data_IF_245125594897
#
_entry.id   IF_245125594897
#
_cell.length_a   1.000
_cell.length_b   1.000
_cell.length_c   1.000
_cell.angle_alpha   90.00
_cell.angle_beta   90.00
_cell.angle_gamma   90.00
#
_symmetry.space_group_name_H-M   'P 1'
#
loop_
_entity.id
_entity.type
_entity.pdbx_description
1 polymer ?
#
# COMPACT_ATOMS: atom_id res chain seq x y z
N UNK A 1 -4.09 30.14 -13.81
CA UNK A 1 -4.85 30.80 -14.19
C UNK A 1 -5.34 31.40 -12.61
N UNK A 2 -5.85 33.17 -12.49
CA UNK A 2 -6.38 34.04 -11.96
C UNK A 2 -7.96 33.20 -11.48
N UNK A 3 -8.43 33.44 -10.78
CA UNK A 3 -9.69 33.44 -10.44
C UNK A 3 -10.55 34.55 -11.25
N UNK A 4 -11.73 34.95 -11.37
CA UNK A 4 -12.59 36.15 -11.99
C UNK A 4 -13.13 36.71 -11.12
N UNK A 5 -12.58 38.18 -10.95
CA UNK A 5 -13.40 39.15 -10.50
C UNK A 5 -15.05 38.86 -10.00
N UNK A 6 -15.88 38.22 -10.48
CA UNK A 6 -16.87 38.17 -10.54
C UNK A 6 -17.52 37.16 -10.11
N UNK A 7 -16.65 36.26 -9.81
CA UNK A 7 -16.51 35.19 -8.89
C UNK A 7 -17.41 33.68 -9.42
N UNK A 8 -18.54 34.11 -10.76
CA UNK A 8 -19.07 33.67 -11.17
C UNK A 8 -19.15 31.81 -11.05
N UNK A 9 -19.68 30.91 -10.37
CA UNK A 9 -20.34 29.86 -10.84
C UNK A 9 -20.27 29.20 -12.07
N UNK A 10 -20.42 29.30 -13.12
CA UNK A 10 -21.38 29.25 -14.37
C UNK A 10 -19.60 29.51 -15.60
N UNK A 11 -19.48 30.91 -15.10
CA UNK A 11 -18.44 31.22 -15.45
C UNK A 11 -17.06 30.35 -15.90
N UNK A 12 -16.71 29.86 -13.90
CA UNK A 12 -15.44 29.34 -13.61
C UNK A 12 -16.10 27.56 -14.20
N UNK A 13 -17.42 27.59 -14.47
CA UNK A 13 -17.07 25.98 -14.88
C UNK A 13 -17.23 26.21 -16.59
N UNK A 14 -17.74 27.07 -17.45
CA UNK A 14 -17.54 27.27 -18.53
C UNK A 14 -15.66 27.46 -19.20
N UNK A 15 -15.22 27.79 -18.13
CA UNK A 15 -13.62 27.71 -18.08
C UNK A 15 -12.68 26.32 -18.18
N UNK A 16 -13.38 25.69 -17.10
CA UNK A 16 -12.76 24.13 -16.75
C UNK A 16 -13.13 23.89 -18.00
N UNK A 17 -14.13 23.65 -18.52
CA UNK A 17 -15.02 22.97 -19.72
C UNK A 17 -14.10 23.36 -20.85
N UNK A 18 -13.34 24.54 -21.24
CA UNK A 18 -12.73 24.92 -22.31
C UNK A 18 -11.04 24.62 -21.68
N UNK A 19 -11.21 24.18 -20.94
CA UNK A 19 -9.53 23.74 -20.47
C UNK A 19 -9.17 22.09 -20.52
N UNK A 20 -10.81 21.78 -20.60
CA UNK A 20 -10.90 19.83 -20.70
C UNK A 20 -9.83 19.00 -21.67
N UNK A 21 -9.50 19.80 -22.63
CA UNK A 21 -8.74 19.07 -24.13
C UNK A 21 -7.26 18.62 -23.33
N UNK A 22 -7.25 19.45 -22.74
CA UNK A 22 -5.56 19.39 -22.11
C UNK A 22 -5.28 18.53 -21.47
N UNK A 23 -6.41 17.76 -20.86
CA UNK A 23 -6.01 16.60 -19.78
C UNK A 23 -5.65 15.41 -20.71
N UNK A 24 -6.08 15.20 -21.96
CA UNK A 24 -5.66 14.44 -23.40
C UNK A 24 -4.13 14.78 -23.85
N UNK A 25 -3.76 15.53 -23.35
CA UNK A 25 -2.13 16.07 -23.69
C UNK A 25 -1.16 16.22 -22.52
N UNK A 26 -1.44 15.31 -21.85
CA UNK A 26 -0.41 15.09 -19.95
C UNK A 26 -0.74 16.38 -19.57
N UNK A 27 -1.33 17.01 -19.62
CA UNK A 27 -1.23 18.18 -18.63
C UNK A 27 -2.33 17.96 -17.60
N UNK A 28 -1.88 18.64 -16.09
CA UNK A 28 -2.38 18.07 -14.90
C UNK A 28 -3.07 19.68 -14.57
N UNK A 29 -4.69 19.36 -14.23
CA UNK A 29 -5.07 20.69 -14.00
C UNK A 29 -5.12 20.78 -12.68
N UNK A 30 -4.50 21.78 -11.82
CA UNK A 30 -5.26 21.69 -10.28
C UNK A 30 -5.63 22.83 -9.63
N UNK A 31 -6.16 22.66 -8.73
CA UNK A 31 -7.46 23.89 -8.25
C UNK A 31 -6.87 23.31 -7.06
N UNK A 32 -6.77 24.82 -6.12
CA UNK A 32 -6.71 24.97 -4.90
C UNK A 32 -7.21 26.02 -4.13
N UNK A 33 -8.19 25.58 -3.54
CA UNK A 33 -9.30 25.80 -2.35
C UNK A 33 -9.29 25.32 -0.88
N UNK A 34 -10.40 25.84 -0.20
CA UNK A 34 -10.15 25.42 1.09
C UNK A 34 -12.36 24.69 1.01
N UNK A 35 -12.70 23.55 1.68
CA UNK A 35 -13.96 23.18 1.71
C UNK A 35 -14.52 24.16 2.77
N UNK A 36 -13.94 24.54 3.29
CA UNK A 36 -14.61 25.70 4.49
C UNK A 36 -13.69 26.45 4.19
N UNK A 37 -14.50 28.09 4.57
CA UNK A 37 -13.67 29.25 4.94
C UNK A 37 -14.36 30.49 5.79
N UNK A 38 -15.02 29.72 6.80
CA UNK A 38 -16.22 31.18 7.57
C UNK A 38 -15.15 31.14 8.64
N UNK A 39 -15.79 32.65 9.02
CA UNK A 39 -15.19 32.97 10.30
C UNK A 39 -15.74 32.61 11.73
N UNK A 40 -16.98 31.92 11.62
CA UNK A 40 -17.81 31.35 12.96
C UNK A 40 -17.75 30.29 12.06
N UNK A 41 -16.45 29.39 12.58
CA UNK A 41 -16.88 27.85 12.07
C UNK A 41 -17.61 27.28 13.65
N UNK A 42 -18.88 26.82 12.78
CA UNK A 42 -19.46 25.75 13.90
C UNK A 42 -19.32 24.59 13.28
N UNK A 43 -18.88 23.39 14.00
CA UNK A 43 -18.35 21.92 13.53
C UNK A 43 -19.59 21.48 13.24
N UNK A 44 -20.36 21.04 13.70
CA UNK A 44 -21.61 20.95 13.17
C UNK A 44 -22.59 20.52 11.53
N UNK A 45 -22.49 22.42 11.83
CA UNK A 45 -22.77 22.78 10.45
C UNK A 45 -21.76 22.63 8.90
N UNK A 46 -20.39 23.10 9.00
CA UNK A 46 -19.41 22.73 8.72
C UNK A 46 -19.11 21.22 8.46
N UNK A 47 -19.28 20.62 8.78
CA UNK A 47 -19.34 18.61 8.55
C UNK A 47 -20.88 18.76 7.74
N UNK A 48 -21.65 19.07 7.92
CA UNK A 48 -22.76 18.78 7.21
C UNK A 48 -22.91 19.54 5.60
N UNK A 49 -21.96 20.90 5.34
CA UNK A 49 -21.43 21.02 4.05
C UNK A 49 -20.65 19.99 3.59
N UNK A 50 -19.92 20.09 4.25
CA UNK A 50 -18.56 18.84 3.71
C UNK A 50 -19.08 17.67 3.21
N UNK A 51 -20.19 17.00 4.02
CA UNK A 51 -20.58 15.66 3.70
C UNK A 51 -21.71 16.19 2.08
N UNK A 52 -21.93 17.16 2.02
CA UNK A 52 -23.21 17.37 0.93
C UNK A 52 -22.62 17.54 -0.52
N UNK A 53 -21.25 18.50 -0.26
CA UNK A 53 -20.44 18.78 -1.06
C UNK A 53 -19.92 17.71 -1.29
N UNK A 54 -19.02 16.39 -0.76
CA UNK A 54 -18.81 15.19 -1.15
C UNK A 54 -19.60 14.24 -1.76
N UNK A 55 -21.05 14.10 -1.13
CA UNK A 55 -22.16 13.71 -2.48
C UNK A 55 -22.12 14.59 -3.71
N UNK A 56 -22.32 15.90 -4.03
CA UNK A 56 -22.43 16.10 -4.57
C UNK A 56 -21.27 15.87 -5.89
N UNK A 57 -20.03 15.99 -5.71
CA UNK A 57 -18.95 15.49 -6.29
C UNK A 57 -18.43 13.55 -6.71
N UNK A 58 -18.97 13.14 -5.68
CA UNK A 58 -19.52 11.84 -6.65
C UNK A 58 -21.02 11.91 -7.00
N UNK A 59 -21.69 12.93 -7.70
CA UNK A 59 -22.85 12.83 -8.37
C UNK A 59 -23.03 11.72 -9.64
N UNK A 60 -23.58 10.81 -9.63
CA UNK A 60 -23.15 10.17 -11.16
C UNK A 60 -23.39 11.02 -11.90
N UNK A 61 -24.63 11.67 -12.33
CA UNK A 61 -25.13 12.60 -13.09
C UNK A 61 -24.12 13.91 -13.51
N UNK A 62 -23.08 13.71 -14.34
CA UNK A 62 -22.87 15.04 -14.54
C UNK A 62 -23.42 16.52 -14.83
N UNK A 63 -24.80 16.54 -14.90
CA UNK A 63 -25.90 17.48 -15.42
C UNK A 63 -25.89 18.03 -13.37
N UNK A 64 -26.54 17.03 -12.87
CA UNK A 64 -26.70 16.81 -11.87
C UNK A 64 -26.04 17.57 -10.79
N UNK A 65 -24.80 17.65 -10.89
CA UNK A 65 -23.77 17.80 -10.36
C UNK A 65 -22.89 19.08 -10.29
N UNK A 66 -23.03 19.45 -11.97
CA UNK A 66 -22.99 21.18 -12.53
C UNK A 66 -24.23 21.81 -11.88
N UNK A 67 -25.76 21.21 -12.20
CA UNK A 67 -26.38 21.72 -11.14
C UNK A 67 -26.34 21.95 -9.81
N UNK A 68 -26.05 21.45 -8.63
CA UNK A 68 -25.25 21.70 -7.60
C UNK A 68 -24.72 22.73 -7.57
N UNK A 69 -23.75 22.72 -8.32
CA UNK A 69 -22.21 23.56 -8.18
C UNK A 69 -22.87 24.88 -8.37
N UNK A 70 -23.44 24.89 -9.44
CA UNK A 70 -23.87 26.07 -10.36
C UNK A 70 -24.97 27.16 -9.01
N UNK A 71 -25.72 26.11 -8.02
CA UNK A 71 -27.02 26.70 -7.23
C UNK A 71 -26.54 26.20 -6.11
N UNK A 72 -25.08 26.38 -5.51
CA UNK A 72 -24.03 25.61 -4.20
C UNK A 72 -25.37 26.34 -3.09
N UNK A 73 -25.31 28.23 -3.18
CA UNK A 73 -25.69 28.73 -1.99
C UNK A 73 -27.34 28.03 -1.73
N UNK A 74 -27.89 27.42 -2.55
CA UNK A 74 -29.36 27.13 -2.45
C UNK A 74 -29.56 25.45 -2.12
N UNK A 75 -28.58 24.55 -2.53
CA UNK A 75 -28.45 23.27 -2.82
C UNK A 75 -27.73 22.95 -1.16
N UNK A 76 -26.65 23.31 -1.03
CA UNK A 76 -25.87 22.68 -0.19
C UNK A 76 -26.37 23.56 1.14
N UNK A 77 -26.44 22.99 2.54
CA UNK A 77 -26.58 23.24 3.67
C UNK A 77 -25.87 24.24 4.48
N UNK A 78 -26.17 25.11 4.72
CA UNK A 78 -24.92 25.89 5.49
C UNK A 78 -23.86 26.62 4.41
N UNK A 79 -24.45 27.39 3.19
CA UNK A 79 -23.22 27.49 2.43
C UNK A 79 -22.60 28.81 2.85
N UNK A 80 -23.23 29.99 3.11
CA UNK A 80 -22.60 31.30 3.49
C UNK A 80 -22.21 31.25 4.47
N UNK A 81 -22.37 30.24 5.66
CA UNK A 81 -21.52 29.90 6.59
C UNK A 81 -20.04 29.43 6.62
N UNK A 82 -20.44 28.59 5.72
CA UNK A 82 -19.38 28.04 5.38
C UNK A 82 -18.32 28.51 4.22
N UNK A 83 -19.27 29.91 3.69
CA UNK A 83 -18.33 30.36 2.73
C UNK A 83 -19.06 31.93 2.44
N UNK A 84 -18.08 32.68 3.38
CA UNK A 84 -18.87 34.06 3.41
C UNK A 84 -19.08 34.41 1.71
N UNK A 85 -17.94 33.89 1.06
CA UNK A 85 -17.50 34.60 -0.23
C UNK A 85 -16.71 33.27 -0.90
N UNK A 86 -17.40 32.98 -1.93
CA UNK A 86 -16.81 31.89 -2.95
C UNK A 86 -15.52 31.56 -3.43
N UNK A 87 -14.65 32.64 -2.73
CA UNK A 87 -13.20 32.63 -3.50
C UNK A 87 -12.38 31.23 -3.26
N UNK A 88 -12.63 30.55 -2.30
CA UNK A 88 -12.18 29.26 -1.85
C UNK A 88 -12.72 27.82 -2.38
N UNK A 89 -13.88 28.32 -2.90
CA UNK A 89 -14.77 27.23 -3.48
C UNK A 89 -14.62 26.89 -4.88
N UNK A 90 -14.36 28.60 -5.69
CA UNK A 90 -14.57 28.63 -6.93
C UNK A 90 -13.21 28.17 -7.70
N UNK A 91 -12.00 27.50 -7.58
CA UNK A 91 -11.36 26.56 -7.81
C UNK A 91 -12.13 25.29 -7.84
N UNK A 92 -12.83 24.33 -7.55
CA UNK A 92 -13.65 23.54 -7.54
C UNK A 92 -14.62 23.84 -8.98
N UNK A 93 -15.01 24.85 -8.91
CA UNK A 93 -15.99 25.52 -10.05
C UNK A 93 -15.05 24.82 -11.79
N UNK A 94 -14.15 25.07 -11.68
CA UNK A 94 -12.45 24.56 -12.84
C UNK A 94 -12.49 23.68 -13.29
N UNK A 95 -12.26 23.19 -11.60
CA UNK A 95 -11.77 21.34 -11.83
C UNK A 95 -12.88 20.49 -12.09
N UNK A 96 -14.56 20.61 -11.70
CA UNK A 96 -15.75 19.80 -12.15
C UNK A 96 -15.74 20.12 -13.73
N UNK A 97 -15.67 21.62 -14.22
CA UNK A 97 -15.69 21.70 -15.42
C UNK A 97 -14.61 21.21 -16.31
N UNK A 98 -13.49 21.02 -16.02
CA UNK A 98 -12.00 20.44 -16.46
C UNK A 98 -12.44 18.39 -16.73
N UNK A 99 -13.24 18.09 -15.54
CA UNK A 99 -13.24 17.19 -15.54
C UNK A 99 -14.31 16.56 -16.10
N UNK A 100 -15.43 17.30 -16.24
CA UNK A 100 -16.62 16.90 -17.55
C UNK A 100 -17.16 15.62 -16.88
N UNK A 101 -17.71 14.43 -17.59
CA UNK A 101 -18.04 13.02 -17.36
C UNK A 101 -17.33 12.21 -15.81
N UNK A 102 -16.21 12.64 -15.99
CA UNK A 102 -15.26 11.97 -15.02
C UNK A 102 -15.33 12.27 -13.35
N UNK A 103 -15.31 11.48 -12.87
CA UNK A 103 -15.45 11.50 -11.12
C UNK A 103 -14.61 11.66 -10.14
N UNK A 104 -15.13 12.50 -9.35
CA UNK A 104 -13.95 12.59 -7.93
C UNK A 104 -13.49 11.34 -7.60
N UNK A 105 -12.19 10.76 -7.71
CA UNK A 105 -11.63 9.76 -7.08
C UNK A 105 -11.76 10.31 -5.69
N UNK A 106 -11.95 9.90 -4.61
CA UNK A 106 -11.61 10.09 -3.33
C UNK A 106 -10.63 9.28 -2.61
N UNK A 107 -9.38 10.17 -2.19
CA UNK A 107 -8.80 9.28 -1.26
C UNK A 107 -8.71 9.60 0.18
N UNK A 108 -9.38 8.79 1.43
CA UNK A 108 -9.51 9.24 2.34
C UNK A 108 -8.14 8.80 3.07
N UNK A 109 -7.59 9.84 3.59
CA UNK A 109 -6.25 9.28 4.87
C UNK A 109 -5.29 8.27 4.30
N UNK A 110 -3.86 8.72 4.14
CA UNK A 110 -3.05 8.41 4.54
C UNK A 110 -1.65 8.98 5.39
N UNK A 111 -1.46 8.66 6.00
CA UNK A 111 -1.57 8.49 7.54
C UNK A 111 -2.38 9.47 8.24
N UNK A 112 -2.63 8.64 9.95
CA UNK A 112 -3.26 9.43 10.78
C UNK A 112 -2.68 11.04 11.45
N UNK A 113 -1.83 11.55 10.62
CA UNK A 113 -1.15 12.74 11.78
C UNK A 113 -2.04 14.23 11.02
N UNK A 114 -2.91 13.97 10.25
CA UNK A 114 -3.33 15.20 9.59
C UNK A 114 -5.06 15.37 10.45
N UNK A 115 -5.68 14.16 11.32
CA UNK A 115 -6.83 14.11 11.78
C UNK A 115 -7.98 14.77 11.43
N UNK A 116 -8.09 14.30 9.74
CA UNK A 116 -9.21 14.97 9.38
C UNK A 116 -9.78 13.61 8.75
N UNK A 117 -11.46 13.18 9.33
CA UNK A 117 -11.99 12.53 9.49
C UNK A 117 -13.61 13.22 8.52
N UNK A 118 -13.78 12.14 7.63
CA UNK A 118 -14.64 12.87 6.97
C UNK A 118 -16.30 11.34 6.75
N UNK A 119 -16.83 11.14 7.26
CA UNK A 119 -17.64 10.11 7.67
C UNK A 119 -18.84 10.54 6.55
N UNK A 120 -18.33 10.40 5.24
CA UNK A 120 -19.22 10.29 3.91
C UNK A 120 -20.00 9.19 4.32
N UNK A 121 -21.24 9.26 4.35
CA UNK A 121 -22.94 8.30 4.72
C UNK A 121 -22.38 7.89 3.36
N UNK A 122 -21.82 6.50 2.81
CA UNK A 122 -21.54 5.89 1.65
C UNK A 122 -23.46 5.23 2.52
N UNK A 123 -24.58 5.55 1.37
CA UNK A 123 -25.77 4.46 1.36
C UNK A 123 -25.63 3.36 1.11
N UNK A 124 -24.49 2.25 1.76
CA UNK A 124 -23.65 1.00 1.58
C UNK A 124 -23.98 1.03 0.20
N UNK A 125 -23.31 1.93 -0.47
CA UNK A 125 -22.92 1.67 -2.27
C UNK A 125 -24.12 1.67 -3.09
N UNK A 126 -25.36 2.53 -2.71
CA UNK A 126 -26.82 2.24 -3.43
C UNK A 126 -26.58 3.30 -4.48
N UNK A 127 -25.67 4.98 -4.21
CA UNK A 127 -25.58 5.54 -5.16
C UNK A 127 -24.51 5.22 -5.85
N UNK A 128 -23.16 5.49 -5.44
CA UNK A 128 -21.91 5.60 -6.26
C UNK A 128 -21.53 4.14 -6.90
N UNK A 129 -21.85 2.99 -6.51
CA UNK A 129 -21.82 1.70 -7.26
C UNK A 129 -22.44 1.12 -8.20
N UNK A 130 -23.97 1.79 -8.54
CA UNK A 130 -24.29 1.42 -10.02
C UNK A 130 -23.32 2.51 -11.51
N UNK A 131 -22.74 3.18 -10.91
CA UNK A 131 -22.26 4.21 -11.64
C UNK A 131 -20.65 4.22 -11.81
N UNK A 132 -20.46 3.72 -11.19
CA UNK A 132 -19.04 3.76 -11.81
C UNK A 132 -18.79 2.89 -13.00
N UNK A 133 -17.37 3.54 -13.74
CA UNK A 133 -16.95 2.95 -14.74
C UNK A 133 -17.22 1.69 -15.13
N UNK A 134 -17.05 0.83 -16.16
CA UNK A 134 -16.32 -0.74 -16.52
C UNK A 134 -14.93 -0.74 -16.25
N UNK A 135 -14.32 -1.20 -15.36
CA UNK A 135 -12.51 -1.02 -15.41
C UNK A 135 -12.24 -0.25 -13.74
N UNK A 136 -13.16 0.16 -13.23
CA UNK A 136 -13.31 1.23 -12.21
C UNK A 136 -12.49 0.24 -10.75
N UNK A 137 -11.45 0.55 -10.02
CA UNK A 137 -10.69 -0.07 -8.99
C UNK A 137 -10.89 0.29 -7.71
N UNK A 138 -11.80 -0.61 -7.28
CA UNK A 138 -12.56 -0.68 -6.06
C UNK A 138 -11.32 -1.23 -4.75
N UNK A 139 -11.20 -0.68 -3.99
CA UNK A 139 -10.18 -0.76 -3.07
C UNK A 139 -11.04 -1.01 -1.61
N UNK A 140 -10.73 -2.60 -0.93
CA UNK A 140 -11.65 -2.71 0.22
C UNK A 140 -10.88 -3.24 1.39
N UNK A 141 -10.48 -2.33 2.67
CA UNK A 141 -10.09 -3.29 3.55
C UNK A 141 -10.47 -4.48 4.37
N UNK A 142 -9.10 -5.26 4.27
CA UNK A 142 -9.34 -6.44 4.37
C UNK A 142 -11.04 -6.93 5.30
N UNK A 143 -11.25 -6.08 6.35
CA UNK A 143 -11.84 -6.26 7.25
C UNK A 143 -13.50 -6.12 7.39
N UNK A 144 -13.22 -5.08 6.12
CA UNK A 144 -14.43 -4.79 5.33
C UNK A 144 -15.10 -5.49 4.47
N UNK A 145 -14.52 -6.96 4.03
CA UNK A 145 -14.75 -7.64 2.94
C UNK A 145 -15.89 -7.98 3.14
N UNK A 146 -16.73 -8.73 4.13
CA UNK A 146 -17.82 -9.37 4.55
C UNK A 146 -19.03 -8.19 4.20
N UNK A 147 -18.74 -7.12 4.82
CA UNK A 147 -19.53 -5.61 4.37
C UNK A 147 -19.58 -5.31 3.16
N UNK A 148 -18.52 -5.02 2.37
CA UNK A 148 -18.43 -5.18 0.78
C UNK A 148 -19.34 -5.92 0.04
N UNK A 149 -18.98 -6.84 0.04
CA UNK A 149 -19.74 -8.48 -0.50
C UNK A 149 -21.45 -8.53 0.26
N UNK A 150 -21.80 -7.94 1.02
CA UNK A 150 -23.08 -7.94 1.33
C UNK A 150 -23.93 -6.72 1.21
N UNK A 151 -23.06 -5.86 1.04
CA UNK A 151 -24.23 -4.56 0.67
C UNK A 151 -23.78 -3.77 -0.18
N UNK A 152 -22.51 -3.69 -0.49
CA UNK A 152 -21.71 -2.61 -1.63
C UNK A 152 -22.00 -3.97 -3.40
N UNK A 153 -21.32 -4.78 -2.96
CA UNK A 153 -21.63 -5.54 -4.61
C UNK A 153 -22.53 -6.03 -4.72
N UNK A 154 -23.64 -6.14 -4.36
CA UNK A 154 -25.35 -6.37 -4.99
C UNK A 154 -25.57 -5.03 -5.77
N UNK A 155 -24.93 -3.89 -5.68
CA UNK A 155 -25.31 -2.39 -6.22
C UNK A 155 -24.28 -2.23 -7.54
N UNK A 156 -23.19 -3.19 -7.47
CA UNK A 156 -22.45 -2.96 -8.41
C UNK A 156 -23.04 -3.57 -9.47
N UNK A 157 -22.69 -2.71 -10.69
CA UNK A 157 -23.08 -2.90 -12.61
C UNK A 157 -22.49 -3.37 -13.50
N UNK A 158 -21.09 -2.30 -13.63
CA UNK A 158 -20.00 -2.40 -14.31
C UNK A 158 -19.01 -3.78 -13.92
N UNK A 159 -18.38 -4.26 -14.52
CA UNK A 159 -17.14 -4.79 -14.13
C UNK A 159 -16.17 -3.82 -13.30
N UNK A 160 -15.47 -4.30 -12.68
CA UNK A 160 -14.12 -4.17 -12.03
C UNK A 160 -12.55 -4.62 -11.42
N UNK A 161 -12.08 -4.06 -11.10
CA UNK A 161 -10.70 -4.34 -10.78
C UNK A 161 -10.85 -4.59 -9.11
N UNK A 162 -10.88 -5.44 -8.33
CA UNK A 162 -11.02 -5.44 -6.54
C UNK A 162 -9.32 -5.87 -6.14
N UNK A 163 -9.10 -4.28 -5.30
CA UNK A 163 -7.73 -5.07 -4.08
C UNK A 163 -8.53 -4.83 -2.96
N UNK A 164 -7.78 -5.83 -2.26
CA UNK A 164 -7.88 -5.92 -0.68
C UNK A 164 -6.75 -5.77 -0.17
N UNK A 165 -6.83 -5.01 0.52
CA UNK A 165 -5.35 -5.04 1.94
C UNK A 165 -5.56 -4.82 3.17
N UNK A 166 -4.26 -3.96 3.89
CA UNK A 166 -4.84 -3.34 5.44
C UNK A 166 -5.04 -4.21 6.40
N UNK A 167 -4.94 -5.81 6.52
CA UNK A 167 -5.18 -6.18 7.51
C UNK A 167 -4.18 -7.79 7.52
N UNK A 168 -4.54 -8.34 8.59
CA UNK A 168 -3.62 -10.05 8.90
C UNK A 168 -4.68 -10.90 8.46
N UNK A 169 -5.71 -10.76 7.84
CA UNK A 169 -7.05 -11.81 7.56
C UNK A 169 -6.72 -12.21 5.85
N UNK A 170 -6.81 -13.64 6.13
CA UNK A 170 -6.64 -13.90 4.88
C UNK A 170 -7.31 -13.27 3.55
N UNK A 171 -7.30 -12.94 2.15
CA UNK A 171 -7.77 -12.26 1.43
C UNK A 171 -7.19 -12.80 0.11
N UNK A 172 -7.90 -13.22 -0.89
CA UNK A 172 -9.45 -13.95 -0.97
C UNK A 172 -10.17 -14.72 0.00
N UNK A 173 -11.28 -14.35 0.65
CA UNK A 173 -11.76 -15.81 0.79
C UNK A 173 -12.69 -16.22 -0.18
N UNK A 174 -12.07 -17.54 -0.51
CA UNK A 174 -12.23 -18.46 -1.44
C UNK A 174 -13.59 -18.48 -2.00
N UNK A 175 -14.92 -18.66 -0.90
CA UNK A 175 -16.54 -18.98 -1.17
C UNK A 175 -16.72 -17.13 -1.99
N UNK A 176 -16.05 -15.94 -1.81
CA UNK A 176 -16.40 -15.01 -2.36
C UNK A 176 -15.74 -14.75 -3.96
N UNK A 177 -14.41 -15.66 -4.28
CA UNK A 177 -13.63 -15.17 -5.31
C UNK A 177 -14.83 -16.57 -6.10
N UNK A 178 -15.04 -17.74 -5.50
CA UNK A 178 -15.95 -18.45 -6.43
C UNK A 178 -17.14 -18.53 -6.57
N UNK A 179 -17.44 -17.29 -5.78
CA UNK A 179 -19.52 -16.98 -6.24
C UNK A 179 -19.10 -16.10 -7.27
N UNK A 180 -18.07 -14.86 -7.17
CA UNK A 180 -17.71 -13.84 -7.72
C UNK A 180 -18.13 -14.19 -9.01
N UNK A 181 -18.91 -13.70 -9.59
CA UNK A 181 -19.67 -13.54 -11.04
C UNK A 181 -18.46 -12.83 -12.00
N UNK A 182 -19.26 -12.44 -13.57
CA UNK A 182 -18.23 -11.81 -14.05
C UNK A 182 -17.94 -10.71 -14.02
N UNK A 183 -18.56 -9.86 -12.98
CA UNK A 183 -18.30 -8.52 -12.31
C UNK A 183 -16.91 -8.03 -12.13
N UNK A 184 -16.37 -9.00 -11.37
CA UNK A 184 -15.22 -9.29 -10.76
C UNK A 184 -13.93 -9.49 -12.27
N UNK A 185 -13.28 -7.95 -12.56
CA UNK A 185 -12.21 -8.20 -13.46
C UNK A 185 -10.96 -9.35 -13.37
N UNK A 186 -10.97 -8.80 -12.45
CA UNK A 186 -9.17 -9.48 -11.38
C UNK A 186 -9.34 -8.89 -10.32
N UNK A 187 -8.75 -9.86 -9.41
CA UNK A 187 -8.96 -9.36 -7.68
C UNK A 187 -7.68 -9.62 -7.11
N UNK A 188 -6.56 -8.16 -6.55
CA UNK A 188 -5.36 -8.37 -6.18
C UNK A 188 -6.03 -8.49 -4.45
N UNK A 189 -4.93 -8.88 -4.33
CA UNK A 189 -5.83 -9.58 -2.32
C UNK A 189 -4.12 -9.60 -1.32
N UNK A 190 -3.92 -9.32 -0.51
CA UNK A 190 -3.16 -9.56 0.24
C UNK A 190 -3.34 -10.72 1.30
N UNK A 191 -2.19 -11.50 1.85
CA UNK A 191 -2.47 -12.64 2.62
C UNK A 191 -3.11 -13.91 2.46
N UNK A 192 -3.04 -14.12 0.88
CA UNK A 192 -3.88 -14.97 0.50
C UNK A 192 -3.55 -16.26 1.11
N UNK A 193 -4.67 -17.59 1.49
CA UNK A 193 -4.62 -18.84 1.63
C UNK A 193 -5.22 -19.53 0.28
N UNK A 194 -5.03 -19.30 -0.58
CA UNK A 194 -5.30 -19.87 -2.23
C UNK A 194 -4.05 -20.08 -3.27
N UNK A 195 -3.85 -21.61 -3.93
CA UNK A 195 -2.77 -21.46 -4.78
C UNK A 195 -3.43 -20.20 -5.93
N UNK A 196 -2.80 -19.38 -6.51
CA UNK A 196 -3.28 -18.32 -7.36
C UNK A 196 -2.50 -19.01 -8.82
N UNK A 197 -1.98 -19.96 -8.62
CA UNK A 197 -1.91 -20.73 -10.05
C UNK A 197 -2.65 -21.32 -10.36
N UNK A 198 -3.62 -21.84 -10.17
CA UNK A 198 -5.43 -22.37 -9.79
C UNK A 198 -6.45 -21.59 -10.51
N UNK A 199 -6.25 -20.12 -10.34
CA UNK A 199 -7.13 -19.13 -10.74
C UNK A 199 -6.46 -17.63 -11.54
N UNK A 200 -7.34 -17.69 -12.82
CA UNK A 200 -7.05 -16.45 -13.62
C UNK A 200 -7.26 -15.16 -13.23
N UNK A 201 -8.08 -15.30 -12.47
CA UNK A 201 -8.75 -14.10 -11.67
C UNK A 201 -8.47 -13.38 -10.58
N UNK A 202 -7.22 -13.96 -9.97
CA UNK A 202 -6.83 -13.72 -8.39
C UNK A 202 -5.08 -13.68 -8.70
N UNK A 203 -4.68 -12.68 -8.09
CA UNK A 203 -2.99 -12.00 -7.90
C UNK A 203 -2.79 -11.66 -6.23
N UNK A 204 -1.48 -12.27 -5.93
CA UNK A 204 -1.69 -12.06 -4.83
C UNK A 204 -0.47 -10.98 -4.50
N UNK A 205 -1.27 -9.55 -3.76
CA UNK A 205 -0.32 -8.67 -3.68
C UNK A 205 0.39 -8.40 -2.02
N UNK A 206 1.93 -8.31 -1.73
CA UNK A 206 2.76 -8.56 -0.52
C UNK A 206 1.84 -7.29 0.57
N UNK A 207 1.70 -7.50 1.94
CA UNK A 207 1.88 -6.85 2.84
C UNK A 207 2.66 -5.90 3.21
N UNK A 208 3.82 -5.62 2.34
CA UNK A 208 4.54 -4.96 2.81
C UNK A 208 5.00 -3.53 1.66
N UNK A 209 4.23 -3.31 0.50
CA UNK A 209 3.80 -2.49 -0.29
C UNK A 209 3.36 -0.96 0.38
N UNK A 210 2.42 -1.28 1.62
CA UNK A 210 1.53 -0.47 2.00
C UNK A 210 2.66 0.18 3.43
N UNK A 211 3.38 -0.12 3.81
CA UNK A 211 3.86 0.06 4.47
C UNK A 211 5.03 1.33 4.68
N UNK A 212 4.41 2.49 4.88
CA UNK A 212 5.35 3.39 4.47
C UNK A 212 5.95 3.96 5.74
N UNK A 213 5.38 3.74 6.65
CA UNK A 213 5.93 4.16 8.24
C UNK A 213 7.03 3.15 8.21
N UNK A 214 7.80 2.62 7.43
CA UNK A 214 8.85 1.69 7.79
C UNK A 214 9.48 2.44 6.43
N UNK A 215 8.98 3.08 5.71
CA UNK A 215 9.77 4.03 4.36
C UNK A 215 10.66 4.86 5.13
N UNK A 216 10.98 5.73 5.58
CA UNK A 216 11.29 6.52 6.52
C UNK A 216 12.47 6.58 6.99
N UNK A 217 12.74 5.22 8.35
CA UNK A 217 13.06 4.58 8.47
C UNK A 217 14.29 4.10 8.00
N UNK A 218 13.87 2.90 6.90
CA UNK A 218 14.68 2.74 5.86
C UNK A 218 15.28 3.55 5.04
N UNK A 219 14.57 4.35 4.64
CA UNK A 219 15.84 6.06 3.86
C UNK A 219 16.80 6.72 4.61
N UNK A 220 16.69 6.58 6.17
CA UNK A 220 17.47 6.77 7.37
C UNK A 220 19.02 6.13 6.53
N UNK A 221 18.69 4.70 6.96
CA UNK A 221 19.71 3.97 7.13
C UNK A 221 20.09 4.21 5.66
N UNK A 222 20.09 4.37 4.55
CA UNK A 222 20.69 4.53 3.23
C UNK A 222 21.09 5.39 3.35
N UNK A 223 20.35 6.96 3.50
CA UNK A 223 21.01 8.16 3.84
C UNK A 223 22.31 8.27 4.51
N UNK A 224 22.10 7.98 5.70
CA UNK A 224 23.38 7.10 6.85
C UNK A 224 25.00 7.05 6.38
N UNK A 225 24.73 6.13 4.79
CA UNK A 225 25.95 5.02 4.41
C UNK A 225 26.57 6.14 3.06
N UNK A 226 26.39 7.52 3.28
CA UNK A 226 26.75 8.31 1.85
C UNK A 226 26.71 8.14 0.56
N UNK A 227 25.51 7.39 1.04
CA UNK A 227 24.38 7.51 -0.44
C UNK A 227 23.89 8.60 -0.89
N UNK A 228 24.35 9.87 -1.09
CA UNK A 228 23.43 10.83 -1.38
C UNK A 228 22.30 11.15 -2.16
N UNK A 229 22.32 9.04 -2.88
CA UNK A 229 20.94 9.41 -4.06
C UNK A 229 20.58 7.79 -3.05
N UNK A 230 19.53 7.60 -2.80
CA UNK A 230 18.35 6.53 -2.37
C UNK A 230 18.54 5.58 -3.54
N UNK A 231 18.30 3.86 -2.89
CA UNK A 231 18.23 2.90 -4.11
C UNK A 231 17.05 3.64 -5.18
N UNK A 232 17.25 3.08 -6.29
CA UNK A 232 15.70 3.52 -7.17
C UNK A 232 14.71 2.99 -6.63
N UNK A 233 14.77 1.86 -5.89
CA UNK A 233 13.93 1.34 -4.98
C UNK A 233 12.69 2.60 -4.18
N UNK A 234 13.06 3.20 -4.23
CA UNK A 234 12.35 4.64 -3.23
C UNK A 234 12.06 6.27 -4.08
N UNK A 235 12.60 5.91 -5.29
CA UNK A 235 12.04 6.91 -6.15
C UNK A 235 10.91 6.63 -7.03
N UNK A 236 9.52 6.66 -5.90
CA UNK A 236 8.17 5.85 -6.56
C UNK A 236 7.87 6.94 -7.26
N UNK A 237 7.80 8.27 -8.26
CA UNK A 237 7.28 8.55 -8.91
C UNK A 237 7.85 8.13 -10.68
N UNK A 238 6.87 6.92 -11.21
CA UNK A 238 7.41 7.16 -12.43
C UNK A 238 8.67 7.54 -14.04
N UNK A 239 9.90 7.75 -13.19
CA UNK A 239 10.48 7.80 -13.86
C UNK A 239 11.10 6.43 -14.45
N UNK A 240 11.23 5.97 -16.06
CA UNK A 240 12.33 5.43 -16.80
C UNK A 240 13.08 5.63 -16.97
N UNK A 241 13.79 6.48 -16.61
CA UNK A 241 15.29 7.01 -17.08
C UNK A 241 16.27 6.41 -16.61
N UNK A 242 15.88 6.30 -15.02
CA UNK A 242 17.33 5.84 -14.23
C UNK A 242 16.83 4.24 -13.63
N UNK A 243 16.99 2.94 -14.46
CA UNK A 243 17.13 1.76 -14.26
C UNK A 243 18.37 1.57 -13.87
N UNK A 244 18.93 2.10 -12.84
CA UNK A 244 20.08 1.51 -12.41
C UNK A 244 19.28 -0.21 -11.69
N UNK A 245 20.13 -1.45 -12.30
CA UNK A 245 19.80 -2.46 -11.71
C UNK A 245 20.39 -2.59 -10.51
N UNK A 246 19.74 -3.69 -9.12
CA UNK A 246 20.55 -4.10 -8.23
C UNK A 246 21.93 -4.49 -8.34
N UNK A 247 22.13 -4.71 -9.33
CA UNK A 247 23.81 -5.06 -10.22
C UNK A 247 24.86 -3.97 -9.20
N UNK A 248 24.81 -2.58 -8.83
CA UNK A 248 25.84 -1.95 -7.76
C UNK A 248 25.39 -1.98 -6.05
N UNK A 249 23.86 -2.81 -5.76
CA UNK A 249 23.93 -3.17 -4.37
C UNK A 249 24.55 -4.64 -4.39
N UNK A 250 25.55 -4.66 -4.04
CA UNK A 250 26.26 -5.68 -3.68
C UNK A 250 25.80 -6.06 -2.42
N UNK A 251 24.64 -7.07 -2.46
CA UNK A 251 23.72 -7.44 -1.57
C UNK A 251 24.65 -7.85 -0.27
N UNK A 252 24.88 -6.97 0.65
CA UNK A 252 25.89 -6.83 2.03
C UNK A 252 26.20 -8.42 2.18
N UNK A 253 25.02 -9.34 2.32
CA UNK A 253 25.50 -10.52 2.91
C UNK A 253 26.01 -11.61 2.17
N UNK A 254 26.14 -11.01 0.64
CA UNK A 254 27.12 -12.10 -0.47
C UNK A 254 28.35 -11.36 -0.78
N UNK A 255 28.75 -9.99 -0.44
CA UNK A 255 30.10 -9.57 -0.08
C UNK A 255 30.74 -9.61 1.19
N UNK A 256 29.69 -10.34 2.43
CA UNK A 256 30.30 -10.61 3.45
C UNK A 256 31.50 -12.15 3.83
N UNK A 257 31.68 -12.72 2.39
CA UNK A 257 31.91 -13.90 2.18
C UNK A 257 33.32 -14.02 3.29
N UNK A 258 34.00 -13.41 3.92
CA UNK A 258 34.70 -13.19 4.80
C UNK A 258 35.12 -12.80 5.93
N UNK A 259 34.00 -12.30 6.52
CA UNK A 259 33.58 -11.43 7.99
C UNK A 259 32.47 -11.99 9.09
N UNK A 260 31.47 -12.72 8.26
CA UNK A 260 30.37 -13.32 9.20
C UNK A 260 30.29 -14.33 9.86
N UNK A 261 30.91 -13.65 11.46
CA UNK A 261 30.88 -14.55 12.61
C UNK A 261 29.56 -15.34 12.61
N UNK A 262 29.78 -16.48 13.45
CA UNK A 262 28.47 -17.36 13.59
C UNK A 262 27.48 -16.41 14.15
N UNK A 263 27.78 -15.64 15.10
CA UNK A 263 26.67 -15.08 15.90
C UNK A 263 25.74 -14.09 15.33
N UNK A 264 26.73 -12.93 13.59
CA UNK A 264 25.72 -12.48 12.56
C UNK A 264 24.93 -13.51 12.04
N UNK A 265 24.84 -14.76 11.98
CA UNK A 265 24.28 -15.16 10.68
C UNK A 265 22.79 -15.54 10.70
N UNK A 266 22.02 -15.43 11.84
CA UNK A 266 20.66 -15.38 11.86
C UNK A 266 20.10 -14.83 12.81
N UNK A 267 19.13 -14.23 12.62
CA UNK A 267 18.92 -13.38 13.59
C UNK A 267 17.01 -13.36 13.66
N UNK A 268 16.75 -13.77 15.23
CA UNK A 268 15.17 -13.78 15.48
C UNK A 268 14.81 -13.22 16.07
N UNK A 269 13.83 -12.24 15.45
CA UNK A 269 12.97 -11.09 15.95
C UNK A 269 11.86 -10.52 15.70
N UNK A 270 10.68 -11.26 16.43
CA UNK A 270 9.03 -11.61 16.51
C UNK A 270 8.62 -11.66 17.25
N UNK A 271 7.35 -11.15 17.91
CA UNK A 271 6.66 -11.24 18.51
C UNK A 271 5.98 -12.56 18.94
N UNK A 272 6.10 -13.67 20.24
CA UNK A 272 5.94 -14.88 20.39
C UNK A 272 4.62 -15.56 19.92
N UNK A 273 3.47 -14.59 20.31
CA UNK A 273 2.17 -14.98 20.39
C UNK A 273 1.37 -14.44 19.07
N UNK A 274 1.54 -14.01 18.00
CA UNK A 274 1.16 -13.43 17.26
C UNK A 274 1.01 -14.46 15.57
N UNK A 275 0.87 -15.74 15.98
CA UNK A 275 1.16 -16.40 14.85
C UNK A 275 -0.32 -17.62 15.14
N UNK A 276 -0.87 -17.01 16.44
CA UNK A 276 -2.18 -18.40 16.53
C UNK A 276 -1.89 -19.73 16.92
N UNK A 277 -0.75 -20.43 16.38
CA UNK A 277 -0.39 -21.84 16.33
C UNK A 277 0.58 -22.03 17.24
N UNK A 278 1.65 -21.36 17.49
CA UNK A 278 2.42 -21.56 18.73
C UNK A 278 3.77 -22.01 17.73
N UNK A 279 3.63 -21.80 16.60
CA UNK A 279 4.72 -21.79 16.04
C UNK A 279 6.14 -20.91 16.75
N UNK A 280 6.02 -19.83 16.80
CA UNK A 280 6.73 -19.09 16.97
C UNK A 280 7.49 -19.08 18.27
N UNK A 281 6.59 -19.59 19.01
CA UNK A 281 6.71 -20.12 20.53
C UNK A 281 7.98 -21.25 20.33
N UNK A 282 7.45 -22.27 19.33
CA UNK A 282 8.24 -23.58 19.54
C UNK A 282 9.60 -23.47 19.10
N UNK A 283 9.21 -22.40 17.89
CA UNK A 283 11.39 -21.51 18.01
C UNK A 283 12.07 -21.23 18.36
N UNK A 284 11.09 -20.16 19.23
CA UNK A 284 11.87 -19.81 20.01
C UNK A 284 12.65 -20.36 21.36
N UNK A 285 11.65 -21.51 21.77
CA UNK A 285 11.93 -22.53 22.94
C UNK A 285 13.37 -23.14 22.30
N UNK A 286 13.69 -23.82 20.89
CA UNK A 286 14.34 -24.49 20.53
C UNK A 286 15.69 -23.98 19.88
N UNK A 287 15.58 -22.42 19.83
CA UNK A 287 16.61 -21.54 18.90
C UNK A 287 17.37 -20.56 20.02
N UNK A 288 16.41 -19.98 21.11
CA UNK A 288 16.86 -19.18 21.98
C UNK A 288 16.80 -19.13 23.62
N UNK A 289 16.95 -20.80 24.20
CA UNK A 289 16.71 -21.10 25.46
C UNK A 289 17.90 -20.10 25.67
N UNK A 290 18.14 -20.11 27.46
CA UNK A 290 18.45 -19.33 28.42
C UNK A 290 20.04 -20.16 28.36
N UNK A 291 20.11 -21.54 28.22
CA UNK A 291 20.80 -22.31 29.04
C UNK A 291 21.85 -23.06 27.61
N UNK A 292 21.14 -22.56 26.35
CA UNK A 292 21.78 -23.48 25.53
C UNK A 292 21.52 -22.96 23.85
N UNK A 293 21.45 -21.71 23.95
CA UNK A 293 21.29 -20.90 22.82
C UNK A 293 22.37 -21.38 21.35
N UNK A 294 21.72 -21.46 20.34
CA UNK A 294 22.50 -22.04 19.25
C UNK A 294 23.16 -21.28 18.68
N UNK A 295 24.78 -21.46 18.44
CA UNK A 295 25.29 -20.15 18.26
C UNK A 295 25.09 -19.34 17.25
N UNK A 296 24.99 -19.94 16.34
CA UNK A 296 24.87 -18.88 14.87
C UNK A 296 23.43 -18.03 14.85
N UNK A 297 22.80 -17.95 15.88
CA UNK A 297 21.79 -17.09 16.30
C UNK A 297 21.41 -16.54 16.83
N UNK A 298 20.96 -15.44 16.51
CA UNK A 298 20.92 -13.91 17.77
C UNK A 298 19.37 -13.49 17.89
N UNK A 299 18.72 -14.13 19.57
CA UNK A 299 17.49 -13.89 19.50
C UNK A 299 17.52 -12.41 20.36
N UNK A 300 16.57 -11.44 19.85
CA UNK A 300 15.83 -10.15 20.21
C UNK A 300 14.33 -10.12 20.52
N UNK A 301 14.01 -10.55 21.91
CA UNK A 301 12.87 -10.66 22.30
C UNK A 301 11.95 -9.35 22.23
N UNK A 302 10.73 -9.67 21.51
CA UNK A 302 9.73 -8.50 21.37
C UNK A 302 8.63 -8.58 22.34
N UNK A 303 8.63 -7.81 23.40
CA UNK A 303 7.77 -8.04 23.97
C UNK A 303 6.24 -6.92 24.13
N UNK A 304 6.18 -5.87 23.28
CA UNK A 304 5.41 -4.77 22.46
C UNK A 304 5.31 -4.59 21.28
N UNK A 305 4.41 -3.73 20.60
CA UNK A 305 4.84 -2.81 19.32
C UNK A 305 5.84 -2.47 18.95
N UNK A 306 6.51 -2.00 18.22
CA UNK A 306 7.92 -1.52 17.96
C UNK A 306 7.43 -0.19 17.86
N UNK A 307 8.13 0.96 19.18
CA UNK A 307 8.20 2.15 19.09
C UNK A 307 9.25 2.74 17.73
N UNK A 308 8.63 3.44 17.19
CA UNK A 308 8.44 3.72 15.46
C UNK A 308 9.72 4.72 15.69
N UNK A 309 9.83 6.04 17.08
CA UNK A 309 11.14 6.59 17.05
C UNK A 309 12.39 6.17 16.84
N UNK A 310 12.46 5.00 17.24
CA UNK A 310 14.00 4.04 17.36
C UNK A 310 13.68 2.80 16.17
N UNK A 311 12.63 2.96 15.14
CA UNK A 311 13.12 2.15 14.05
C UNK A 311 14.40 2.11 13.26
N UNK A 312 15.24 3.01 13.14
CA UNK A 312 16.10 3.15 11.95
C UNK A 312 17.39 2.79 12.59
N UNK A 313 17.34 2.77 14.25
CA UNK A 313 18.43 2.15 14.82
C UNK A 313 18.35 0.67 15.02
N UNK A 314 16.85 0.48 14.69
CA UNK A 314 16.70 -1.30 14.99
C UNK A 314 16.73 -1.92 13.64
N UNK A 315 16.04 -1.21 12.72
CA UNK A 315 16.95 -1.66 11.37
C UNK A 315 18.57 -1.50 10.74
N UNK A 316 19.23 -0.34 11.73
CA UNK A 316 20.74 -0.66 11.28
C UNK A 316 21.05 -1.23 12.28
N UNK A 317 20.83 -2.38 13.28
CA UNK A 317 21.49 -2.90 13.78
C UNK A 317 20.88 -4.52 13.30
N UNK A 318 19.60 -4.44 12.92
CA UNK A 318 19.38 -5.97 12.34
C UNK A 318 19.92 -6.40 10.82
N UNK A 319 20.12 -5.14 10.13
CA UNK A 319 20.71 -5.54 8.80
C UNK A 319 22.21 -5.54 9.15
N UNK A 320 22.51 -6.12 10.20
CA UNK A 320 24.04 -6.34 10.36
C UNK A 320 24.11 -8.12 10.45
N UNK A 321 23.10 -8.98 10.33
CA UNK A 321 22.56 -10.38 10.28
C UNK A 321 22.42 -10.68 8.49
N UNK A 322 22.62 -11.78 8.28
CA UNK A 322 22.54 -12.21 6.88
C UNK A 322 21.30 -12.86 6.29
N UNK A 323 20.82 -13.51 7.16
CA UNK A 323 19.52 -14.24 7.30
C UNK A 323 18.42 -13.24 8.37
N UNK A 324 17.14 -13.59 8.55
CA UNK A 324 16.07 -12.83 8.89
C UNK A 324 14.85 -14.04 9.21
N UNK A 325 14.72 -14.28 10.89
CA UNK A 325 13.70 -15.16 10.38
C UNK A 325 12.30 -14.80 10.60
N UNK A 326 11.62 -15.55 9.63
CA UNK A 326 10.34 -14.34 9.57
C UNK A 326 9.34 -15.36 9.08
N UNK A 327 8.86 -16.42 10.42
CA UNK A 327 7.51 -17.08 9.92
C UNK A 327 6.04 -16.20 9.86
N UNK A 328 5.53 -16.98 9.58
CA UNK A 328 3.80 -16.11 9.38
C UNK A 328 2.98 -15.87 10.77
N UNK A 329 3.04 -14.33 10.65
CA UNK A 329 2.23 -14.38 12.04
C UNK A 329 0.96 -14.27 12.31
N UNK A 330 -0.47 -13.29 12.45
CA UNK A 330 -1.51 -13.75 12.12
C UNK A 330 -2.30 -13.50 10.96
N UNK A 331 -1.43 -13.44 10.07
CA UNK A 331 -1.44 -13.85 8.52
C UNK A 331 -0.67 -14.86 7.77
N UNK A 332 -0.59 -15.23 7.02
CA UNK A 332 0.64 -16.13 6.21
C UNK A 332 1.80 -14.99 5.79
N UNK A 333 1.30 -13.80 5.58
CA UNK A 333 2.48 -13.11 4.96
C UNK A 333 2.86 -12.48 5.93
N UNK A 334 4.21 -11.68 6.06
CA UNK A 334 4.71 -11.28 7.27
C UNK A 334 5.51 -9.97 6.33
N UNK A 335 5.22 -8.71 7.26
CA UNK A 335 5.98 -7.44 7.19
C UNK A 335 7.39 -8.02 7.20
N UNK A 336 8.00 -8.54 8.02
CA UNK A 336 9.56 -8.88 8.80
C UNK A 336 10.10 -9.20 6.98
N UNK A 337 9.51 -10.22 6.16
CA UNK A 337 10.07 -10.81 5.20
C UNK A 337 10.41 -9.45 4.09
N UNK A 338 9.52 -8.33 3.79
CA UNK A 338 9.28 -7.49 2.83
C UNK A 338 10.78 -6.61 3.76
N UNK A 339 10.60 -5.93 5.50
CA UNK A 339 11.73 -5.17 5.63
C UNK A 339 13.13 -6.04 5.64
N UNK A 340 13.17 -7.08 5.78
CA UNK A 340 14.74 -7.67 5.22
C UNK A 340 14.90 -7.47 4.01
N UNK A 341 14.26 -8.14 3.21
CA UNK A 341 14.64 -7.50 1.74
C UNK A 341 14.89 -5.84 1.22
N UNK A 342 14.13 -5.29 1.54
CA UNK A 342 14.37 -4.00 1.60
C UNK A 342 15.72 -3.28 2.24
N UNK A 343 16.02 -4.11 3.10
CA UNK A 343 17.46 -4.27 4.27
C UNK A 343 18.71 -4.91 3.46
N UNK A 344 18.79 -5.66 2.35
CA UNK A 344 19.40 -6.77 1.97
C UNK A 344 19.55 -7.54 3.14
N UNK A 345 18.84 -8.55 3.73
CA UNK A 345 18.54 -9.18 4.51
C UNK A 345 17.59 -10.57 3.95
N UNK A 346 18.47 -11.77 4.03
CA UNK A 346 17.59 -12.51 3.49
C UNK A 346 16.55 -13.33 4.48
N UNK A 347 15.18 -13.12 4.05
CA UNK A 347 14.04 -13.42 4.90
C UNK A 347 14.21 -15.35 4.48
N UNK A 348 13.80 -15.31 5.75
CA UNK A 348 13.72 -17.11 5.57
C UNK A 348 12.15 -17.55 6.36
N UNK A 349 11.22 -18.27 5.12
CA UNK A 349 9.70 -18.14 4.89
C UNK A 349 9.38 -19.66 5.16
N UNK A 350 8.02 -20.16 5.69
CA UNK A 350 7.84 -21.17 5.45
C UNK A 350 6.94 -21.47 3.97
N UNK A 351 7.24 -22.80 3.07
CA UNK A 351 6.25 -22.89 2.70
C UNK A 351 4.29 -22.65 2.44
N UNK A 352 4.10 -22.26 1.58
CA UNK A 352 3.00 -21.69 1.63
C UNK A 352 2.17 -21.36 0.04
N UNK A 353 1.28 -20.44 0.03
CA UNK A 353 0.43 -20.11 -0.65
C UNK A 353 0.86 -18.96 -1.53
N UNK A 354 1.72 -18.17 -0.65
CA UNK A 354 3.13 -16.94 -0.92
C UNK A 354 4.04 -17.37 -1.66
N UNK A 355 4.79 -18.58 -1.68
CA UNK A 355 5.72 -18.19 -2.81
C UNK A 355 5.90 -18.15 -4.03
N UNK A 356 4.86 -17.61 -4.81
CA UNK A 356 4.85 -16.87 -5.86
C UNK A 356 5.09 -15.84 -5.98
N UNK A 357 4.80 -14.96 -4.84
CA UNK A 357 5.47 -13.55 -4.09
C UNK A 357 7.26 -13.55 -4.28
N UNK A 358 7.37 -14.50 -3.95
CA UNK A 358 9.00 -14.86 -3.67
C UNK A 358 9.91 -15.10 -4.49
N UNK A 359 9.07 -15.58 -5.70
CA UNK A 359 9.80 -16.16 -7.22
C UNK A 359 11.17 -14.65 -7.69
N UNK A 360 12.12 -15.36 -7.96
CA UNK A 360 13.31 -14.45 -8.89
C UNK A 360 13.70 -13.49 -6.76
N UNK A 361 12.88 -13.69 -5.79
CA UNK A 361 13.66 -12.75 -4.80
C UNK A 361 14.96 -13.79 -3.91
N UNK A 362 15.33 -13.07 -3.74
CA UNK A 362 16.53 -13.79 -2.09
C UNK A 362 15.86 -14.00 -1.35
N UNK A 363 15.22 -15.29 -1.21
CA UNK A 363 13.73 -15.42 0.02
C UNK A 363 14.48 -17.35 0.11
N UNK A 364 14.21 -17.91 1.34
CA UNK A 364 14.40 -19.34 1.65
C UNK A 364 13.12 -19.88 1.78
N UNK A 365 12.69 -20.57 1.35
CA UNK A 365 11.52 -21.29 1.62
C UNK A 365 11.62 -22.23 2.48
N UNK A 366 11.22 -22.82 3.74
CA UNK A 366 11.40 -24.12 4.58
C UNK A 366 9.93 -24.82 4.32
N UNK A 367 10.43 -26.06 4.47
CA UNK A 367 9.34 -26.79 5.27
C UNK A 367 8.71 -26.88 6.50
N UNK A 368 9.92 -26.89 6.95
CA UNK A 368 9.79 -27.05 8.58
C UNK A 368 11.09 -26.15 9.53
N UNK A 369 10.99 -25.93 10.73
CA UNK A 369 11.59 -25.54 11.62
C UNK A 369 13.40 -26.53 11.74
N UNK A 370 12.89 -27.45 11.47
CA UNK A 370 14.33 -28.51 11.50
C UNK A 370 15.89 -28.26 10.58
N UNK A 371 14.90 -27.56 9.12
CA UNK A 371 16.18 -27.54 8.04
C UNK A 371 17.08 -26.46 8.51
N UNK A 372 16.51 -25.63 9.72
CA UNK A 372 17.23 -24.48 10.19
C UNK A 372 18.68 -25.05 11.03
N UNK A 373 19.61 -25.01 10.10
CA UNK A 373 20.85 -25.39 10.99
C UNK A 373 22.31 -24.19 10.54
N UNK A 374 23.22 -24.26 11.26
CA UNK A 374 24.50 -23.20 10.35
C UNK A 374 25.13 -23.85 8.71
N UNK A 375 24.96 -25.17 9.27
CA UNK A 375 25.72 -25.47 7.46
C UNK A 375 24.50 -25.25 6.79
N UNK A 376 23.14 -25.62 6.72
CA UNK A 376 22.17 -25.66 5.45
C UNK A 376 22.12 -23.83 5.48
N UNK A 377 22.05 -22.81 6.70
CA UNK A 377 22.21 -21.00 6.12
C UNK A 377 23.68 -20.98 5.43
N UNK A 378 24.55 -21.64 5.60
CA UNK A 378 26.21 -21.27 4.83
C UNK A 378 26.00 -21.79 3.37
N UNK A 379 25.61 -23.00 3.47
CA UNK A 379 25.10 -23.63 1.94
C UNK A 379 24.20 -22.61 1.18
N UNK A 380 23.00 -22.25 1.82
CA UNK A 380 21.89 -20.93 1.00
C UNK A 380 22.31 -19.99 1.12
N UNK A 381 23.92 -19.15 1.80
CA UNK A 381 23.89 -18.17 1.83
C UNK A 381 25.07 -18.17 -0.03
N UNK A 382 25.67 -19.16 -0.26
CA UNK A 382 26.59 -19.26 -0.90
C UNK A 382 25.66 -19.41 -2.28
N UNK A 383 24.55 -20.32 -2.24
CA UNK A 383 23.99 -20.49 -3.31
C UNK A 383 23.12 -18.89 -4.08
N UNK A 384 22.59 -18.36 -2.85
CA UNK A 384 22.51 -16.53 -3.25
C UNK A 384 23.60 -16.52 -3.82
N UNK A 385 24.43 -16.03 -3.13
CA UNK A 385 25.70 -15.67 -3.75
C UNK A 385 26.01 -15.77 -5.27
N UNK A 386 26.06 -16.80 -5.43
CA UNK A 386 26.22 -17.47 -6.64
C UNK A 386 25.47 -17.36 -7.51
N UNK A 387 24.01 -17.04 -7.86
CA UNK A 387 23.23 -16.57 -8.13
C UNK A 387 23.46 -15.43 -9.08
N UNK A 388 23.96 -14.41 -8.40
CA UNK A 388 24.49 -13.47 -9.01
C UNK A 388 25.43 -13.36 -10.01
N UNK A 389 26.18 -14.41 -9.67
CA UNK A 389 27.15 -14.44 -10.44
C UNK A 389 26.84 -14.80 -11.99
N UNK A 390 25.98 -15.92 -11.84
CA UNK A 390 26.26 -16.73 -13.71
C UNK A 390 25.26 -16.56 -14.40
N UNK A 391 24.31 -15.61 -14.27
CA UNK A 391 23.39 -15.35 -15.40
C UNK A 391 23.86 -13.68 -15.34
N UNK A 392 24.45 -13.36 -16.64
CA UNK A 392 24.63 -11.93 -17.53
C UNK A 392 22.83 -11.11 -17.84
N UNK A 393 22.14 -12.07 -17.41
CA UNK A 393 20.72 -11.64 -17.57
C UNK A 393 19.17 -11.84 -16.05
N UNK A 394 19.81 -12.89 -15.35
CA UNK A 394 18.74 -12.92 -14.26
C UNK A 394 19.11 -12.46 -12.89
N UNK A 395 19.24 -11.31 -12.61
CA UNK A 395 19.17 -10.67 -11.43
C UNK A 395 18.06 -10.84 -10.87
N UNK A 396 17.96 -11.16 -9.40
CA UNK A 396 17.14 -10.73 -8.53
C UNK A 396 16.09 -9.59 -8.68
N UNK A 397 14.70 -9.88 -8.83
CA UNK A 397 13.21 -8.99 -9.66
C UNK A 397 12.69 -8.23 -8.21
N UNK A 398 14.19 -7.32 -7.69
CA UNK A 398 14.04 -6.08 -6.83
C UNK A 398 12.76 -4.87 -6.96
N UNK A 399 12.40 -4.85 -8.28
CA UNK A 399 11.77 -4.35 -8.98
C UNK A 399 9.97 -4.96 -7.79
N UNK A 400 9.85 -5.82 -7.50
CA UNK A 400 8.83 -5.74 -6.49
C UNK A 400 8.55 -6.15 -5.25
N UNK A 401 9.58 -4.83 -4.90
CA UNK A 401 9.57 -4.62 -3.54
C UNK A 401 9.19 -2.95 -3.69
N UNK A 402 8.70 -2.33 -5.12
CA UNK A 402 8.63 -1.22 -5.79
C UNK A 402 6.55 -0.92 -6.06
N UNK A 403 6.22 0.16 -5.35
CA UNK A 403 4.45 0.51 -5.52
C UNK A 403 4.62 0.07 -6.79
N UNK A 404 5.72 1.31 -7.68
CA UNK A 404 5.28 1.16 -9.21
C UNK A 404 5.10 -0.08 -9.61
N UNK A 405 5.71 -1.11 -9.74
CA UNK A 405 5.58 -2.44 -10.24
C UNK A 405 4.15 -3.10 -9.98
N UNK A 406 3.47 -2.82 -8.97
CA UNK A 406 2.49 -3.31 -8.74
C UNK A 406 1.45 -2.46 -8.77
N UNK A 407 1.42 -1.07 -9.17
CA UNK A 407 0.48 -0.41 -9.73
C UNK A 407 0.44 -0.58 -11.44
N UNK A 408 1.60 -0.69 -12.18
CA UNK A 408 1.83 -1.41 -13.61
C UNK A 408 0.95 -2.41 -13.77
N UNK A 409 0.58 -3.43 -12.52
CA UNK A 409 0.08 -4.41 -12.68
C UNK A 409 -1.36 -5.04 -12.72
N UNK A 410 -1.92 -3.90 -11.52
CA UNK A 410 -2.88 -3.71 -11.48
C UNK A 410 -3.59 -2.43 -12.77
N UNK A 411 -3.07 -1.26 -13.28
CA UNK A 411 -3.22 -0.81 -14.13
C UNK A 411 -3.05 -1.49 -14.96
#
# INVERSE_FOLDING_TARGET
MSILSSLSPAEHLLIGKALAPLRNENVLIIGSGSTIHGFKEDEGQSSQFGDALIRAMTECDEHEREHILLNWEQMLPHARVNHPHEEHLIPLHVIVGAAGADRADWVYGWPSQFQEYVDVTTTNGQHIAPCLPHGSIIYVSIWSIGTFFSQVYPHLINNFVLITGEGDVVSPDIAYLERADSKIIHWFGQNGNIDASRSKKFTHIPIGIQCYEMSEAIRDIYKQQNHHKLPPIYGDIDEPSHYIQPIDMTHRALNQKHNLHGKNLLLINFHLATDGTGLRRRIWTKMCPKKNRVPFATCLKKTSGVDMSHLSYIYSRNREYAFWLSPRGNGIDCHRTWEALYLDAIPIVWNSSLNILYEDLPVIIIQNDTEITETFLREKLHEISMKKYHQMNQVYRFEKLRNAYWRRLIL
#
